data_IF_865434029258
#
_entry.id   IF_865434029258
#
_cell.length_a   1.000
_cell.length_b   1.000
_cell.length_c   1.000
_cell.angle_alpha   90.00
_cell.angle_beta   90.00
_cell.angle_gamma   90.00
#
_symmetry.space_group_name_H-M   'P 1'
#
loop_
_entity.id
_entity.type
_entity.pdbx_description
1 polymer ?
#
# COMPACT_ATOMS: atom_id res chain seq x y z
N UNK A 1 15.13 4.67 9.71
CA UNK A 1 14.13 5.04 10.39
C UNK A 1 14.41 4.24 12.07
N UNK A 2 14.11 5.07 12.89
CA UNK A 2 14.53 4.65 14.22
C UNK A 2 13.21 3.84 14.73
N UNK A 3 13.30 3.06 15.94
CA UNK A 3 12.46 2.00 16.54
C UNK A 3 11.17 3.34 16.79
N UNK A 4 11.38 4.67 17.57
CA UNK A 4 10.29 4.89 17.76
C UNK A 4 8.76 5.21 16.27
N UNK A 5 10.00 5.47 15.10
CA UNK A 5 9.61 5.90 14.01
C UNK A 5 8.75 4.78 13.30
N UNK A 6 9.62 3.74 13.00
CA UNK A 6 8.78 2.11 12.95
C UNK A 6 8.13 1.77 13.35
N UNK A 7 7.36 2.16 15.19
CA UNK A 7 6.07 1.79 15.54
C UNK A 7 4.77 2.50 15.15
N UNK A 8 5.30 3.76 15.38
CA UNK A 8 4.20 5.03 14.19
C UNK A 8 3.80 4.74 13.59
N UNK A 9 5.05 3.93 12.24
CA UNK A 9 4.68 3.84 10.79
C UNK A 9 3.61 2.73 11.14
N UNK A 10 3.91 2.04 11.30
CA UNK A 10 3.32 0.31 11.94
C UNK A 10 1.76 0.54 12.15
N UNK A 11 1.93 1.62 13.39
CA UNK A 11 0.16 1.95 13.62
C UNK A 11 -0.67 2.59 12.54
N UNK A 12 0.33 3.68 11.46
CA UNK A 12 -0.80 4.27 11.31
C UNK A 12 -1.01 3.31 10.13
N UNK A 13 0.13 2.10 9.44
CA UNK A 13 -0.51 1.32 8.57
C UNK A 13 -1.63 0.25 8.95
N UNK A 14 -1.67 0.08 9.72
CA UNK A 14 -2.48 -1.31 10.40
C UNK A 14 -3.92 -0.64 10.37
N UNK A 15 -3.88 0.83 10.59
CA UNK A 15 -5.26 1.41 10.44
C UNK A 15 -5.92 2.01 9.06
N UNK A 16 -5.13 2.13 7.98
CA UNK A 16 -5.25 2.19 6.79
C UNK A 16 -5.89 0.67 5.85
N UNK A 17 -4.74 -0.48 6.64
CA UNK A 17 -5.08 -1.36 6.07
C UNK A 17 -6.92 -2.21 6.93
N UNK A 18 -6.71 -1.71 8.06
CA UNK A 18 -8.14 -2.47 8.29
C UNK A 18 -9.23 -1.40 6.82
N UNK A 19 -9.25 -0.21 7.37
CA UNK A 19 -10.10 0.29 6.69
C UNK A 19 -10.42 0.07 4.88
N UNK A 20 -8.96 -0.35 4.13
CA UNK A 20 -9.20 -0.96 3.26
C UNK A 20 -10.02 -2.71 3.65
N UNK A 21 -9.42 -3.44 4.26
CA UNK A 21 -10.24 -4.78 4.50
C UNK A 21 -11.72 -4.20 4.60
N UNK A 22 -12.41 -3.14 5.47
CA UNK A 22 -13.33 -3.37 5.86
C UNK A 22 -14.58 -3.29 5.25
N UNK A 23 -13.55 -1.67 3.71
CA UNK A 23 -14.40 -1.72 2.85
C UNK A 23 -14.43 -1.25 1.76
N UNK A 24 -13.36 -1.60 1.32
CA UNK A 24 -12.56 -2.19 -0.61
C UNK A 24 -12.71 -3.87 -0.49
N UNK A 25 -12.37 -4.40 -1.94
CA UNK A 25 -12.52 -5.73 -2.43
C UNK A 25 -10.79 -5.81 -1.85
N UNK A 26 -10.07 -6.86 -1.94
CA UNK A 26 -8.49 -6.96 -1.91
C UNK A 26 -7.69 -6.78 -3.14
N UNK A 27 -7.82 -6.22 -4.15
CA UNK A 27 -7.01 -5.69 -5.15
C UNK A 27 -7.18 -4.26 -5.32
N UNK A 28 -7.90 -3.36 -3.65
CA UNK A 28 -7.46 -2.30 -3.75
C UNK A 28 -5.92 -1.66 -2.57
N UNK A 29 -5.50 -0.63 -3.39
CA UNK A 29 -4.23 -0.42 -2.84
C UNK A 29 -4.27 1.35 -2.21
N UNK A 30 -3.61 1.84 -1.42
CA UNK A 30 -3.56 2.99 -1.20
C UNK A 30 -1.98 3.55 -0.98
N UNK A 31 -1.81 4.43 -2.12
CA UNK A 31 -0.41 5.47 -1.92
C UNK A 31 -0.19 6.57 -1.77
N UNK A 32 0.76 6.74 -0.65
CA UNK A 32 0.81 8.26 0.43
C UNK A 32 1.42 9.00 0.37
N UNK A 33 1.23 10.01 -0.24
CA UNK A 33 2.74 11.32 0.01
C UNK A 33 2.75 12.15 0.99
N UNK A 34 3.35 12.74 1.16
CA UNK A 34 3.33 14.06 2.14
C UNK A 34 2.33 15.13 2.02
N UNK A 35 1.71 15.05 1.00
CA UNK A 35 0.23 16.08 0.58
C UNK A 35 -1.24 15.57 0.14
N UNK A 36 -0.71 14.36 -0.49
CA UNK A 36 -2.00 13.59 -0.88
C UNK A 36 -1.93 11.99 -0.59
N UNK A 37 -3.16 11.51 -0.91
CA UNK A 37 -3.31 9.59 -0.75
C UNK A 37 -4.52 9.40 -2.04
N UNK A 38 -3.99 8.35 -2.46
CA UNK A 38 -4.41 7.80 -3.72
C UNK A 38 -4.90 6.47 -3.75
N UNK A 39 -6.28 5.95 -3.76
CA UNK A 39 -7.01 4.47 -3.67
C UNK A 39 -6.82 4.10 -5.15
N UNK A 40 -5.98 3.45 -5.48
CA UNK A 40 -5.86 2.36 -6.78
C UNK A 40 -6.26 1.31 -6.75
N UNK A 41 -6.79 0.97 -7.88
CA UNK A 41 -7.33 -0.54 -8.34
C UNK A 41 -6.85 -0.92 -9.41
N UNK A 42 -6.47 -2.38 -9.05
CA UNK A 42 -5.98 -2.60 -10.67
C UNK A 42 -6.85 -3.57 -11.25
N UNK A 43 -7.36 -3.54 -12.21
CA UNK A 43 -8.44 -4.52 -13.33
C UNK A 43 -8.03 -5.62 -13.40
N UNK A 44 -6.19 -5.51 -13.77
CA UNK A 44 -5.69 -6.83 -14.74
C UNK A 44 -4.03 -6.74 -14.59
N UNK A 45 -3.41 -7.81 -13.36
CA UNK A 45 -2.00 -7.70 -13.55
C UNK A 45 -1.59 -8.72 -13.65
N UNK A 46 -0.47 -9.15 -14.66
CA UNK A 46 0.33 -10.12 -15.28
C UNK A 46 1.50 -9.66 -15.10
N UNK A 47 2.77 -10.76 -14.28
CA UNK A 47 3.89 -10.14 -14.04
C UNK A 47 4.57 -11.21 -14.86
N UNK A 48 5.56 -10.76 -15.30
CA UNK A 48 6.77 -11.66 -15.77
C UNK A 48 8.09 -11.10 -15.94
N UNK A 49 8.80 -11.71 -15.28
CA UNK A 49 10.25 -11.00 -14.69
C UNK A 49 11.22 -11.18 -15.72
N UNK A 50 10.95 -11.61 -17.24
CA UNK A 50 11.28 -11.93 -18.29
C UNK A 50 12.59 -10.73 -18.87
N UNK A 51 11.76 -9.38 -18.69
CA UNK A 51 12.77 -8.55 -18.95
C UNK A 51 13.65 -6.90 -18.19
N UNK A 52 13.36 -8.07 -16.45
CA UNK A 52 14.32 -7.07 -15.91
C UNK A 52 15.70 -7.57 -16.36
N UNK A 53 16.68 -6.75 -16.43
CA UNK A 53 18.00 -6.31 -16.75
C UNK A 53 19.10 -6.02 -15.51
N UNK A 54 19.94 -6.81 -15.17
CA UNK A 54 20.84 -6.49 -14.23
C UNK A 54 21.74 -4.73 -13.99
#
# INVERSE_FOLDING_TARGET
MNNEQRKQFELAVETVMKYLADNHNPHTKVIIDSDSAELVEGLTVYQNGKYIKD
#
